data_IF_379544607295
#
_entry.id   IF_379544607295
#
_cell.length_a   1.000
_cell.length_b   1.000
_cell.length_c   1.000
_cell.angle_alpha   90.00
_cell.angle_beta   90.00
_cell.angle_gamma   90.00
#
_symmetry.space_group_name_H-M   'P 1'
#
loop_
_entity.id
_entity.type
_entity.pdbx_description
1 polymer ?
#
# COMPACT_ATOMS: atom_id res chain seq x y z
N UNK A 1 -94.25 -66.03 29.25
CA UNK A 1 -93.73 -64.47 28.65
C UNK A 1 -93.12 -63.45 29.23
N UNK A 2 -93.97 -63.01 30.67
CA UNK A 2 -93.60 -61.67 31.06
C UNK A 2 -91.90 -61.55 31.51
N UNK A 3 -91.19 -62.78 32.33
CA UNK A 3 -90.00 -62.86 32.54
C UNK A 3 -88.80 -63.02 31.31
N UNK A 4 -89.45 -63.46 29.84
CA UNK A 4 -88.65 -63.69 28.73
C UNK A 4 -88.83 -62.28 27.91
N UNK A 5 -89.82 -61.22 28.26
CA UNK A 5 -89.73 -59.96 27.73
C UNK A 5 -88.84 -59.03 28.64
N UNK A 6 -88.96 -58.75 29.92
CA UNK A 6 -87.64 -58.45 30.21
C UNK A 6 -86.54 -58.55 30.29
N UNK A 7 -85.89 -60.17 30.14
CA UNK A 7 -84.64 -60.54 30.13
C UNK A 7 -84.68 -59.76 28.51
N UNK A 8 -85.65 -59.70 27.83
CA UNK A 8 -85.10 -58.99 25.96
C UNK A 8 -84.58 -57.62 26.38
N UNK A 9 -85.66 -57.32 26.96
CA UNK A 9 -84.83 -55.74 27.24
C UNK A 9 -83.98 -55.14 27.58
N UNK A 10 -83.35 -56.06 28.95
CA UNK A 10 -81.70 -56.21 29.21
C UNK A 10 -80.95 -56.17 28.01
N UNK A 11 -80.99 -57.36 27.90
CA UNK A 11 -80.12 -57.25 26.53
C UNK A 11 -79.99 -56.53 25.62
N UNK A 12 -80.98 -55.56 25.21
CA UNK A 12 -81.37 -54.59 24.33
C UNK A 12 -80.42 -53.40 24.62
N UNK A 13 -80.99 -53.18 26.04
CA UNK A 13 -80.17 -52.04 26.70
C UNK A 13 -78.87 -52.37 26.25
N UNK A 14 -78.41 -53.53 27.44
CA UNK A 14 -76.81 -53.77 27.39
C UNK A 14 -76.34 -53.94 25.73
N UNK A 15 -76.95 -54.47 24.65
CA UNK A 15 -76.23 -54.19 23.26
C UNK A 15 -75.93 -52.26 22.74
N UNK A 16 -77.34 -52.08 23.26
CA UNK A 16 -77.06 -50.38 22.98
C UNK A 16 -75.63 -49.91 23.90
N UNK A 17 -75.46 -49.71 25.23
CA UNK A 17 -74.33 -49.54 25.70
C UNK A 17 -73.04 -49.98 25.37
N UNK A 18 -72.93 -51.05 24.91
CA UNK A 18 -71.85 -51.90 23.83
C UNK A 18 -71.58 -51.41 22.90
N UNK A 19 -72.69 -51.29 21.88
CA UNK A 19 -72.80 -50.04 20.77
C UNK A 19 -71.80 -48.67 20.57
N UNK A 20 -72.70 -48.31 21.73
CA UNK A 20 -71.65 -46.53 22.63
C UNK A 20 -70.43 -46.73 22.43
N UNK A 21 -70.12 -47.87 23.40
CA UNK A 21 -68.44 -47.71 24.05
C UNK A 21 -67.57 -48.36 22.59
N UNK A 22 -68.17 -49.25 21.50
CA UNK A 22 -67.60 -49.81 20.49
C UNK A 22 -67.26 -48.59 19.46
N UNK A 23 -68.39 -46.82 19.73
CA UNK A 23 -67.60 -46.25 19.12
C UNK A 23 -67.07 -44.93 19.21
N UNK A 24 -67.08 -45.09 20.81
CA UNK A 24 -65.69 -44.03 21.55
C UNK A 24 -64.52 -44.66 21.01
N UNK A 25 -64.62 -45.95 20.84
CA UNK A 25 -63.38 -46.66 20.92
C UNK A 25 -62.67 -46.23 19.92
N UNK A 26 -63.34 -46.62 18.80
CA UNK A 26 -63.33 -46.60 17.43
C UNK A 26 -62.96 -44.68 17.24
N UNK A 27 -63.30 -44.00 17.91
CA UNK A 27 -62.97 -42.47 17.84
C UNK A 27 -61.60 -42.32 18.39
N UNK A 28 -61.88 -43.14 19.49
CA UNK A 28 -60.08 -42.88 20.42
C UNK A 28 -59.07 -43.47 19.32
N UNK A 29 -59.50 -44.71 18.54
CA UNK A 29 -57.97 -44.92 18.08
C UNK A 29 -58.43 -43.84 16.96
N UNK A 30 -59.20 -43.44 15.94
CA UNK A 30 -58.76 -42.21 15.10
C UNK A 30 -57.81 -40.91 15.47
N UNK A 31 -57.90 -40.88 16.56
CA UNK A 31 -57.16 -39.95 17.44
C UNK A 31 -56.16 -40.07 17.65
N UNK A 32 -55.58 -41.75 18.22
CA UNK A 32 -54.62 -41.80 18.72
C UNK A 32 -53.59 -42.28 17.23
N UNK A 33 -54.04 -42.41 16.10
CA UNK A 33 -53.92 -42.56 14.64
C UNK A 33 -52.87 -41.11 14.35
N UNK A 34 -54.08 -40.37 14.35
CA UNK A 34 -54.03 -38.79 13.99
C UNK A 34 -52.33 -38.33 15.11
N UNK A 35 -52.71 -38.15 16.21
CA UNK A 35 -51.13 -38.12 16.64
C UNK A 35 -50.48 -39.06 16.98
N UNK A 36 -50.35 -39.83 15.88
CA UNK A 36 -48.83 -40.61 15.69
C UNK A 36 -48.34 -40.04 14.51
N UNK A 37 -49.73 -39.65 13.58
CA UNK A 37 -49.05 -39.18 11.99
C UNK A 37 -47.99 -37.83 13.21
N UNK A 38 -48.60 -36.71 13.76
CA UNK A 38 -48.44 -35.86 14.14
C UNK A 38 -46.82 -35.99 14.81
N UNK A 39 -46.82 -37.07 15.75
CA UNK A 39 -45.53 -37.41 16.57
C UNK A 39 -44.32 -37.74 15.28
N UNK A 40 -44.90 -38.60 14.05
CA UNK A 40 -43.91 -38.68 13.18
C UNK A 40 -43.36 -37.86 12.47
N UNK A 41 -44.19 -36.86 12.24
CA UNK A 41 -43.57 -35.35 11.58
C UNK A 41 -42.70 -34.63 12.42
N UNK A 42 -43.26 -34.77 13.71
CA UNK A 42 -42.28 -33.73 15.11
C UNK A 42 -41.13 -34.62 14.97
N UNK A 43 -40.84 -35.54 14.92
CA UNK A 43 -39.52 -36.64 15.18
C UNK A 43 -38.53 -36.62 14.29
N UNK A 44 -39.04 -36.05 12.99
CA UNK A 44 -38.53 -36.04 11.59
C UNK A 44 -37.80 -34.52 11.28
N UNK A 45 -38.85 -33.23 11.81
CA UNK A 45 -38.30 -32.07 12.52
C UNK A 45 -37.10 -32.18 13.07
N UNK A 46 -37.34 -32.78 14.06
CA UNK A 46 -36.20 -33.07 15.31
C UNK A 46 -35.19 -33.47 14.56
N UNK A 47 -34.94 -34.67 14.12
CA UNK A 47 -33.84 -35.08 13.05
C UNK A 47 -33.19 -34.35 12.00
N UNK A 48 -33.96 -33.50 11.68
CA UNK A 48 -33.35 -32.39 10.15
C UNK A 48 -32.32 -31.56 11.19
N UNK A 49 -33.11 -30.87 12.19
CA UNK A 49 -32.34 -29.49 12.83
C UNK A 49 -30.89 -30.63 13.62
N UNK A 50 -30.92 -31.57 14.13
CA UNK A 50 -29.99 -32.04 14.68
C UNK A 50 -28.93 -32.16 13.51
N UNK A 51 -29.18 -32.62 12.57
CA UNK A 51 -28.11 -32.84 11.60
C UNK A 51 -27.97 -31.38 10.97
N UNK A 52 -28.55 -30.74 10.82
CA UNK A 52 -28.17 -29.16 10.77
C UNK A 52 -27.27 -28.46 11.43
N UNK A 53 -27.57 -28.86 13.15
CA UNK A 53 -26.76 -28.42 14.14
C UNK A 53 -24.90 -29.11 14.18
N UNK A 54 -24.96 -30.03 13.95
CA UNK A 54 -23.87 -30.84 13.95
C UNK A 54 -23.30 -30.43 12.52
N UNK A 55 -23.73 -29.50 11.35
CA UNK A 55 -23.04 -29.25 10.36
C UNK A 55 -22.55 -27.85 10.71
N UNK A 56 -23.51 -27.07 11.48
CA UNK A 56 -22.72 -25.32 11.91
C UNK A 56 -21.60 -26.00 12.86
N UNK A 57 -21.58 -27.17 13.58
CA UNK A 57 -20.44 -27.22 14.72
C UNK A 57 -19.45 -27.79 13.77
N UNK A 58 -19.21 -28.36 12.22
CA UNK A 58 -18.05 -28.49 11.71
C UNK A 58 -17.77 -27.31 11.16
N UNK A 59 -18.66 -26.60 10.79
CA UNK A 59 -17.91 -25.29 10.45
C UNK A 59 -17.36 -24.41 11.01
N UNK A 60 -17.99 -24.40 12.01
CA UNK A 60 -17.61 -23.33 13.62
C UNK A 60 -16.21 -24.00 13.75
N UNK A 61 -15.68 -25.26 14.14
CA UNK A 61 -14.61 -25.65 14.11
C UNK A 61 -13.63 -25.18 13.44
N UNK A 62 -14.11 -25.70 11.71
CA UNK A 62 -12.68 -25.30 11.05
C UNK A 62 -12.65 -23.62 10.75
N UNK A 63 -13.19 -22.88 11.26
CA UNK A 63 -13.18 -21.36 11.05
C UNK A 63 -12.81 -21.26 12.40
N UNK A 64 -12.56 -21.71 13.81
CA UNK A 64 -11.58 -21.41 14.61
C UNK A 64 -9.95 -22.24 14.52
N UNK A 65 -10.12 -22.72 13.43
CA UNK A 65 -8.95 -23.47 13.23
C UNK A 65 -8.33 -22.46 12.02
N UNK A 66 -9.10 -21.81 11.10
CA UNK A 66 -8.54 -20.78 10.18
C UNK A 66 -8.25 -18.85 10.72
N UNK A 67 -8.81 -18.93 11.96
CA UNK A 67 -9.04 -18.27 12.32
C UNK A 67 -7.48 -17.71 13.74
N UNK A 68 -6.92 -19.14 14.19
CA UNK A 68 -5.69 -19.77 15.06
C UNK A 68 -5.35 -19.27 14.08
N UNK A 69 -4.67 -19.76 12.75
CA UNK A 69 -3.76 -19.69 11.97
C UNK A 69 -3.20 -18.02 11.02
N UNK A 70 -4.21 -17.27 11.14
CA UNK A 70 -4.13 -15.95 10.84
C UNK A 70 -4.59 -15.02 12.15
N UNK A 71 -4.23 -15.41 13.50
CA UNK A 71 -3.94 -14.85 14.59
C UNK A 71 -2.11 -15.05 14.53
N UNK A 72 -1.74 -16.42 14.14
CA UNK A 72 -0.08 -16.56 14.33
C UNK A 72 0.45 -15.81 13.21
N UNK A 73 -0.27 -15.46 12.29
CA UNK A 73 0.56 -14.83 11.02
C UNK A 73 0.34 -13.23 11.10
N UNK A 74 -0.63 -12.81 12.12
CA UNK A 74 -0.47 -11.12 12.42
C UNK A 74 0.59 -11.17 13.43
N UNK A 75 0.54 -11.91 14.44
CA UNK A 75 1.90 -11.66 15.39
C UNK A 75 3.24 -11.67 14.86
N UNK A 76 3.19 -12.38 13.57
CA UNK A 76 4.22 -13.08 13.24
C UNK A 76 4.82 -11.27 11.73
N UNK A 77 3.79 -10.88 11.46
CA UNK A 77 3.93 -9.58 10.82
C UNK A 77 4.55 -8.47 11.74
N UNK A 78 3.36 -8.47 13.33
CA UNK A 78 3.75 -7.44 13.90
C UNK A 78 5.62 -7.49 14.40
N UNK A 79 5.54 -8.73 14.54
CA UNK A 79 6.91 -8.87 15.16
C UNK A 79 8.10 -8.19 14.09
N UNK A 80 7.72 -8.53 12.99
CA UNK A 80 8.58 -7.90 12.01
C UNK A 80 8.22 -6.34 11.52
N UNK A 81 7.36 -5.99 11.76
CA UNK A 81 7.34 -4.59 11.35
C UNK A 81 7.88 -3.88 12.53
N UNK A 82 7.74 -4.15 13.61
CA UNK A 82 8.49 -3.34 15.04
C UNK A 82 9.93 -3.53 15.31
N UNK A 83 10.39 -4.68 14.53
CA UNK A 83 11.93 -4.68 14.17
C UNK A 83 12.73 -3.57 12.73
N UNK A 84 11.66 -3.58 12.03
CA UNK A 84 12.13 -2.73 10.44
C UNK A 84 11.67 -1.02 11.09
N UNK A 85 10.89 -1.11 12.20
CA UNK A 85 10.48 0.46 12.32
C UNK A 85 12.03 0.82 13.40
N UNK A 86 12.02 -0.03 14.05
CA UNK A 86 13.03 0.12 15.49
C UNK A 86 14.84 0.32 14.06
N UNK A 87 15.01 -0.56 13.46
CA UNK A 87 16.28 -0.20 12.31
C UNK A 87 16.19 1.08 11.69
N UNK A 88 15.04 1.44 11.40
CA UNK A 88 14.24 2.49 10.81
C UNK A 88 15.01 3.82 11.23
N UNK A 89 14.66 4.05 12.81
CA UNK A 89 14.81 4.65 14.15
C UNK A 89 16.25 4.69 14.53
N UNK A 90 16.79 4.02 13.73
CA UNK A 90 18.30 3.89 14.34
C UNK A 90 19.31 4.46 13.21
N UNK A 91 18.60 4.62 11.67
CA UNK A 91 19.63 4.86 10.69
C UNK A 91 19.33 6.96 10.42
N UNK A 92 17.96 7.08 11.37
CA UNK A 92 17.47 7.97 11.38
C UNK A 92 18.56 8.74 12.45
N UNK A 93 18.93 8.63 13.67
CA UNK A 93 19.60 8.74 14.66
C UNK A 93 21.12 8.62 14.15
N UNK A 94 21.76 8.54 13.31
CA UNK A 94 23.18 7.81 12.61
C UNK A 94 22.87 9.12 11.70
N UNK A 95 22.08 9.29 10.90
CA UNK A 95 21.62 10.68 9.75
C UNK A 95 21.68 11.85 10.34
N UNK A 96 21.05 11.95 11.58
CA UNK A 96 20.92 13.15 12.45
C UNK A 96 22.36 13.50 12.85
N UNK A 97 23.34 12.82 13.40
CA UNK A 97 24.36 12.72 14.13
C UNK A 97 25.57 13.14 13.10
N UNK A 98 25.18 12.62 12.04
CA UNK A 98 26.33 12.97 11.18
C UNK A 98 25.63 14.30 9.86
N UNK A 99 24.66 14.75 10.11
CA UNK A 99 24.17 15.54 9.96
C UNK A 99 24.73 17.04 10.82
N UNK A 100 24.41 17.17 12.18
CA UNK A 100 25.13 18.09 13.16
C UNK A 100 26.75 18.28 13.09
N UNK A 101 27.53 17.15 12.95
CA UNK A 101 29.04 17.00 12.03
C UNK A 101 29.29 17.97 11.08
N UNK A 102 28.51 17.57 9.83
CA UNK A 102 28.24 18.78 8.24
C UNK A 102 28.08 20.21 8.66
N UNK A 103 27.30 20.30 9.92
CA UNK A 103 26.40 21.62 10.02
C UNK A 103 27.68 22.40 10.95
N UNK A 104 28.96 21.49 11.75
CA UNK A 104 29.78 22.15 12.40
C UNK A 104 31.05 22.17 11.63
N UNK A 105 31.39 21.26 10.27
CA UNK A 105 32.20 21.57 9.75
C UNK A 105 31.92 22.81 8.61
N UNK A 106 30.91 23.24 8.31
CA UNK A 106 30.24 24.46 7.83
C UNK A 106 30.40 25.72 7.83
N UNK A 107 30.14 25.57 9.67
CA UNK A 107 30.48 26.84 10.72
C UNK A 107 31.97 26.93 10.34
N UNK A 108 32.99 25.91 10.81
CA UNK A 108 34.50 26.18 10.77
C UNK A 108 34.85 26.91 8.94
N UNK A 109 34.34 26.17 8.31
CA UNK A 109 34.78 26.80 6.79
C UNK A 109 34.22 28.18 6.41
N UNK A 110 33.08 28.29 6.83
CA UNK A 110 33.09 29.78 6.62
C UNK A 110 33.50 31.02 7.52
N UNK A 111 34.42 30.39 8.82
CA UNK A 111 35.07 31.41 9.40
C UNK A 111 36.41 31.15 8.64
N UNK A 112 36.77 30.35 8.18
CA UNK A 112 37.83 30.31 7.66
C UNK A 112 38.04 31.02 6.45
N UNK A 113 36.79 31.22 5.79
CA UNK A 113 36.38 31.51 4.55
C UNK A 113 36.74 33.55 4.64
N UNK A 114 36.42 33.85 5.65
CA UNK A 114 35.94 35.37 6.13
C UNK A 114 37.69 35.90 6.43
N UNK A 115 38.13 35.11 7.73
CA UNK A 115 39.96 35.37 8.13
C UNK A 115 40.91 35.22 6.69
N UNK A 116 40.74 34.40 5.39
CA UNK A 116 40.65 34.86 4.20
C UNK A 116 40.63 35.95 3.58
N UNK A 117 39.69 36.43 3.65
CA UNK A 117 38.57 37.53 3.04
C UNK A 117 39.63 38.54 3.44
N UNK A 118 40.01 38.68 4.87
CA UNK A 118 40.20 39.63 5.75
C UNK A 118 41.51 39.95 5.23
N UNK A 119 42.30 38.57 4.87
CA UNK A 119 44.35 38.71 4.92
C UNK A 119 44.29 39.29 3.50
N UNK A 120 43.15 38.83 2.43
CA UNK A 120 43.05 39.34 1.37
C UNK A 120 43.25 41.49 1.00
N UNK A 121 42.24 41.38 1.50
CA UNK A 121 41.80 42.79 1.76
C UNK A 121 42.82 43.48 2.80
N UNK A 122 43.72 43.02 3.52
CA UNK A 122 45.16 43.77 4.09
C UNK A 122 45.89 43.88 3.12
N UNK A 123 46.55 42.60 2.11
CA UNK A 123 47.55 42.28 1.75
C UNK A 123 47.19 43.16 0.08
N UNK A 124 46.12 43.82 -0.14
CA UNK A 124 45.78 44.94 -1.03
C UNK A 124 45.93 46.02 -0.69
N UNK A 125 45.54 46.21 0.25
CA UNK A 125 46.21 47.29 1.59
C UNK A 125 47.74 47.90 1.61
N UNK A 126 48.21 46.71 1.80
CA UNK A 126 49.63 46.35 1.74
C UNK A 126 50.49 46.70 0.28
N UNK A 127 49.88 46.36 -0.95
CA UNK A 127 49.81 46.49 -2.02
C UNK A 127 50.50 47.71 -2.40
N UNK A 128 48.85 48.74 -1.73
CA UNK A 128 48.60 49.89 -2.37
C UNK A 128 49.38 50.97 -2.02
N UNK A 129 49.98 50.27 -0.78
CA UNK A 129 51.36 50.96 -0.20
C UNK A 129 52.38 51.26 -1.02
N UNK A 130 52.90 49.95 -0.80
CA UNK A 130 54.13 49.72 -1.59
C UNK A 130 54.12 50.44 -3.57
N UNK A 131 53.03 50.46 -3.43
CA UNK A 131 53.05 51.25 -4.69
C UNK A 131 53.07 52.42 -5.50
N UNK A 132 52.59 53.37 -3.93
CA UNK A 132 52.75 54.48 -3.59
C UNK A 132 54.41 54.88 -3.09
N UNK A 133 54.75 54.00 -2.36
CA UNK A 133 56.10 54.58 -2.21
C UNK A 133 56.91 54.11 -2.82
N UNK A 134 57.08 53.14 -4.52
CA UNK A 134 58.13 52.96 -5.41
C UNK A 134 57.69 54.39 -6.65
N UNK A 135 56.68 54.70 -6.21
CA UNK A 135 56.23 55.84 -6.88
C UNK A 135 57.16 57.14 -6.48
N UNK A 136 57.09 57.25 -5.20
CA UNK A 136 57.43 58.63 -4.57
C UNK A 136 58.68 58.33 -4.57
N UNK A 137 59.53 57.27 -4.59
CA UNK A 137 60.85 56.62 -5.16
C UNK A 137 61.78 57.00 -6.28
N UNK A 138 60.62 56.88 -7.59
CA UNK A 138 60.76 56.61 -8.84
C UNK A 138 60.84 58.29 -9.44
N UNK A 139 60.14 59.14 -8.56
CA UNK A 139 60.42 60.75 -8.78
C UNK A 139 61.44 61.24 -8.17
N UNK A 140 62.13 60.60 -7.12
CA UNK A 140 63.19 61.54 -6.10
C UNK A 140 64.67 61.04 -7.34
N UNK A 141 64.35 59.83 -8.14
CA UNK A 141 66.04 59.30 -8.76
C UNK A 141 65.99 59.64 -10.26
N UNK A 142 64.81 60.37 -11.08
CA UNK A 142 65.19 60.49 -11.92
C UNK A 142 65.90 62.57 -11.92
N UNK A 143 67.68 62.28 -11.66
CA UNK A 143 67.94 63.45 -11.48
C UNK A 143 69.60 63.02 -11.54
N UNK A 144 70.04 61.70 -11.96
CA UNK A 144 71.06 61.35 -11.98
C UNK A 144 71.29 60.19 -12.44
N UNK A 145 71.67 59.64 -13.23
CA UNK A 145 72.50 58.70 -14.17
C UNK A 145 72.32 58.34 -15.53
N UNK A 146 72.60 59.49 -16.79
CA UNK A 146 73.02 59.11 -17.87
C UNK A 146 74.21 58.46 -18.00
N UNK A 147 74.70 57.47 -18.96
CA UNK A 147 75.69 56.62 -19.39
C UNK A 147 76.39 55.37 -18.33
N UNK A 148 76.04 54.22 -18.41
CA UNK A 148 77.21 53.52 -19.09
C UNK A 148 77.00 52.07 -19.90
N UNK A 149 77.06 52.49 -21.11
CA UNK A 149 76.91 50.60 -22.00
C UNK A 149 78.36 50.02 -21.30
N UNK A 150 77.93 49.04 -20.77
CA UNK A 150 79.55 47.53 -21.30
C UNK A 150 77.82 46.83 -20.73
N UNK A 151 78.73 45.25 -22.13
CA UNK A 151 77.92 44.01 -21.75
C UNK A 151 78.52 42.78 -21.10
N UNK A 152 77.79 42.29 -19.69
CA UNK A 152 78.47 41.52 -18.67
C UNK A 152 78.02 40.64 -19.21
N UNK A 153 78.95 39.75 -19.80
CA UNK A 153 78.69 37.84 -19.98
C UNK A 153 78.25 37.31 -18.45
N UNK A 154 77.18 36.86 -18.14
CA UNK A 154 76.56 36.15 -16.85
C UNK A 154 76.43 34.71 -17.79
N UNK A 155 77.13 33.56 -17.05
CA UNK A 155 77.34 32.50 -17.71
C UNK A 155 75.99 31.50 -17.09
N UNK A 156 75.06 30.92 -17.64
CA UNK A 156 74.24 29.62 -17.82
C UNK A 156 73.99 29.33 -16.65
N UNK A 157 74.06 28.50 -15.66
CA UNK A 157 73.93 27.86 -14.73
C UNK A 157 72.46 27.38 -15.07
N UNK A 158 72.58 25.97 -15.16
CA UNK A 158 71.66 24.93 -15.63
C UNK A 158 71.13 24.60 -14.10
N UNK A 159 70.03 25.05 -13.47
CA UNK A 159 69.84 24.55 -13.14
C UNK A 159 68.77 23.15 -13.57
N UNK A 160 69.03 22.07 -12.95
CA UNK A 160 68.42 20.80 -13.50
C UNK A 160 66.55 20.65 -13.54
N UNK A 161 66.18 20.36 -14.13
CA UNK A 161 65.21 19.69 -14.43
C UNK A 161 64.93 18.69 -13.53
N UNK A 162 64.04 18.93 -12.42
CA UNK A 162 63.80 17.75 -12.16
C UNK A 162 62.41 16.74 -12.90
N UNK A 163 62.96 15.26 -13.84
CA UNK A 163 61.97 15.01 -14.41
C UNK A 163 61.69 13.07 -13.28
N UNK A 164 60.33 13.75 -13.36
CA UNK A 164 60.21 12.16 -12.60
C UNK A 164 58.30 12.28 -13.14
N UNK A 165 58.40 11.31 -14.06
CA UNK A 165 57.79 9.94 -14.47
C UNK A 165 56.34 10.16 -14.76
N UNK A 166 55.56 9.97 -15.18
CA UNK A 166 54.27 9.79 -15.99
C UNK A 166 54.58 8.01 -15.71
N UNK A 167 53.52 7.53 -14.49
CA UNK A 167 53.00 6.12 -14.05
C UNK A 167 51.71 6.23 -14.41
N UNK A 168 51.67 5.89 -15.73
CA UNK A 168 50.09 5.06 -16.35
C UNK A 168 49.49 3.93 -15.65
N UNK A 169 48.68 4.48 -15.29
CA UNK A 169 47.43 3.71 -14.97
C UNK A 169 46.23 3.63 -15.35
N UNK A 170 45.67 2.75 -15.40
CA UNK A 170 45.08 2.28 -16.44
C UNK A 170 43.41 2.83 -17.22
N UNK A 171 43.04 2.90 -18.57
CA UNK A 171 42.09 2.64 -18.94
C UNK A 171 41.22 2.08 -18.20
N UNK A 172 39.75 2.37 -17.70
CA UNK A 172 38.82 1.44 -17.64
C UNK A 172 38.32 1.60 -19.47
N UNK A 173 38.05 0.82 -19.97
CA UNK A 173 37.38 0.18 -20.88
C UNK A 173 36.17 -0.37 -20.27
N UNK A 174 34.44 0.10 -20.54
CA UNK A 174 33.95 -0.81 -20.35
C UNK A 174 32.78 0.06 -21.06
N UNK A 175 32.65 -0.77 -22.28
CA UNK A 175 31.08 -0.40 -23.10
C UNK A 175 30.64 0.12 -23.09
N UNK A 176 30.30 0.88 -24.34
CA UNK A 176 28.65 1.02 -24.99
C UNK A 176 27.47 0.38 -24.38
N UNK A 177 26.61 1.02 -23.56
CA UNK A 177 25.07 0.49 -23.55
C UNK A 177 24.70 1.93 -23.74
N UNK A 178 24.46 2.80 -25.31
CA UNK A 178 23.53 3.68 -25.43
C UNK A 178 22.76 3.24 -24.95
N UNK A 179 22.09 4.09 -23.56
CA UNK A 179 20.88 3.99 -23.24
C UNK A 179 20.17 4.72 -23.94
N UNK A 180 19.49 3.94 -24.69
CA UNK A 180 18.19 4.38 -25.35
C UNK A 180 17.26 5.00 -24.05
N UNK A 181 17.05 6.36 -24.19
CA UNK A 181 15.90 7.13 -23.79
C UNK A 181 14.57 6.69 -24.12
N UNK A 182 14.40 5.40 -23.11
CA UNK A 182 12.77 4.67 -23.77
C UNK A 182 12.22 4.77 -21.88
N UNK A 183 11.97 5.84 -21.25
CA UNK A 183 11.10 5.86 -20.64
C UNK A 183 9.44 5.46 -20.89
N UNK A 184 9.76 4.22 -20.31
CA UNK A 184 8.31 3.28 -21.20
C UNK A 184 8.15 2.05 -19.96
N UNK A 185 8.69 2.22 -18.49
CA UNK A 185 8.09 0.92 -17.67
C UNK A 185 7.41 1.75 -16.61
N UNK A 186 7.57 3.07 -16.29
CA UNK A 186 7.25 3.58 -14.90
C UNK A 186 5.97 4.02 -15.28
N UNK A 187 5.34 4.34 -16.03
CA UNK A 187 3.85 4.64 -16.13
C UNK A 187 2.88 3.26 -15.54
N UNK A 188 2.64 3.65 -14.53
CA UNK A 188 1.20 2.34 -14.24
C UNK A 188 0.10 3.18 -14.49
N UNK A 189 -0.65 2.28 -14.15
CA UNK A 189 -2.24 3.01 -14.36
C UNK A 189 -3.44 1.91 -12.99
N UNK A 190 -4.20 2.72 -12.93
CA UNK A 190 -5.63 1.98 -11.77
C UNK A 190 -6.68 0.94 -12.44
N UNK A 191 -7.06 0.14 -12.51
CA UNK A 191 -7.94 -0.84 -12.36
C UNK A 191 -8.91 -1.32 -11.49
N UNK A 192 -9.83 -1.90 -12.41
CA UNK A 192 -10.82 -2.78 -10.79
C UNK A 192 -11.74 -3.67 -12.10
N UNK A 193 -11.73 -5.19 -11.20
CA UNK A 193 -11.87 -6.83 -11.55
C UNK A 193 -13.49 -6.48 -11.69
N UNK A 194 -14.52 -6.34 -12.72
CA UNK A 194 -15.43 -6.70 -13.17
C UNK A 194 -16.47 -7.44 -11.75
N UNK A 195 -15.91 -8.14 -11.40
CA UNK A 195 -15.94 -9.16 -10.56
C UNK A 195 -16.78 -8.88 -9.17
N UNK A 196 -15.33 -8.47 -8.87
CA UNK A 196 -15.47 -8.33 -6.78
C UNK A 196 -15.18 -6.80 -6.94
N UNK A 197 -15.06 -6.13 -7.72
CA UNK A 197 -14.47 -5.05 -7.69
C UNK A 197 -13.11 -3.99 -6.72
N UNK A 198 -12.36 -5.07 -6.37
CA UNK A 198 -11.03 -4.79 -5.92
C UNK A 198 -9.92 -4.08 -6.86
N UNK A 199 -9.33 -3.07 -6.67
CA UNK A 199 -8.59 -2.40 -7.30
C UNK A 199 -7.47 -3.01 -7.67
N UNK A 200 -6.40 -2.56 -8.66
CA UNK A 200 -5.43 -2.68 -8.37
C UNK A 200 -4.51 -1.86 -9.11
N UNK A 201 -2.94 -1.76 -8.76
CA UNK A 201 -1.98 -1.20 -9.83
C UNK A 201 -1.24 -1.88 -10.37
N UNK A 202 -0.97 -1.47 -11.97
CA UNK A 202 -0.34 -2.08 -13.00
C UNK A 202 0.71 -1.42 -13.91
N UNK A 203 1.40 -1.80 -14.08
CA UNK A 203 1.89 -1.23 -15.72
C UNK A 203 1.29 -0.68 -16.93
N UNK A 204 1.20 0.08 -17.29
CA UNK A 204 0.75 0.34 -18.86
C UNK A 204 0.87 -0.80 -19.70
N UNK A 205 2.13 -1.50 -19.54
CA UNK A 205 1.94 -2.91 -20.78
C UNK A 205 0.99 -3.79 -20.11
N UNK A 206 0.47 -3.68 -19.51
CA UNK A 206 -1.11 -4.52 -19.24
C UNK A 206 -2.19 -3.92 -19.39
N UNK A 207 -2.56 -3.03 -20.03
CA UNK A 207 -3.25 -2.04 -20.58
C UNK A 207 -4.29 -2.82 -21.98
N UNK A 208 -5.79 -3.21 -21.20
CA UNK A 208 -6.22 -3.96 -22.85
C UNK A 208 -6.24 -5.69 -22.45
N UNK A 209 -5.32 -6.02 -21.67
CA UNK A 209 -5.04 -7.11 -21.65
C UNK A 209 -6.11 -8.46 -20.82
N UNK A 210 -6.46 -9.83 -20.80
CA UNK A 210 -6.40 -10.34 -19.82
C UNK A 210 -5.93 -10.64 -18.39
N UNK A 211 -6.22 -10.16 -17.51
CA UNK A 211 -5.03 -10.79 -15.63
C UNK A 211 -6.45 -11.47 -15.21
N UNK A 212 -5.92 -11.99 -14.25
CA UNK A 212 -6.47 -13.21 -13.43
C UNK A 212 -6.73 -12.93 -11.82
N UNK A 213 -7.68 -12.46 -11.68
CA UNK A 213 -8.06 -11.44 -10.24
C UNK A 213 -7.33 -12.19 -9.34
N UNK A 214 -6.21 -11.78 -7.89
CA UNK A 214 -5.90 -12.53 -7.31
C UNK A 214 -6.87 -12.12 -6.18
N UNK A 215 -8.43 -11.69 -6.06
CA UNK A 215 -8.88 -11.35 -4.58
C UNK A 215 -9.77 -13.22 -5.12
N UNK A 216 -10.38 -12.91 -6.64
CA UNK A 216 -11.79 -13.79 -6.67
C UNK A 216 -11.59 -14.77 -7.87
N UNK A 217 -10.31 -14.66 -8.64
CA UNK A 217 -9.52 -15.20 -9.27
C UNK A 217 -10.27 -15.86 -10.83
N UNK A 218 -11.30 -14.97 -11.02
CA UNK A 218 -11.71 -14.72 -12.15
C UNK A 218 -11.18 -13.73 -12.96
N UNK A 219 -11.04 -14.23 -14.65
CA UNK A 219 -10.48 -13.30 -15.33
C UNK A 219 -11.14 -11.90 -15.84
N UNK A 220 -10.57 -10.63 -16.20
CA UNK A 220 -10.90 -9.49 -16.23
C UNK A 220 -9.71 -9.20 -17.44
N UNK A 221 -10.65 -7.93 -18.27
CA UNK A 221 -9.54 -7.16 -19.10
C UNK A 221 -9.46 -5.58 -18.63
N UNK A 222 -8.13 -5.58 -18.04
CA UNK A 222 -7.65 -4.11 -17.16
C UNK A 222 -7.58 -2.72 -18.34
N UNK A 223 -8.61 -2.39 -17.70
CA UNK A 223 -9.07 -1.21 -18.19
C UNK A 223 -8.11 0.08 -17.25
N UNK A 224 -8.03 1.44 -17.66
CA UNK A 224 -7.58 2.46 -17.02
C UNK A 224 -8.95 3.10 -16.23
N UNK A 225 -8.70 3.30 -15.50
CA UNK A 225 -9.66 4.33 -14.47
C UNK A 225 -9.73 5.85 -14.65
N UNK A 226 -10.56 6.86 -14.56
CA UNK A 226 -10.25 8.21 -14.63
C UNK A 226 -9.87 8.71 -13.70
N UNK A 227 -8.96 9.65 -13.88
CA UNK A 227 -8.38 10.23 -12.64
C UNK A 227 -9.31 10.82 -11.85
N UNK A 228 -10.53 10.73 -11.50
CA UNK A 228 -11.68 11.28 -10.69
C UNK A 228 -11.51 9.64 -9.85
N UNK A 229 -11.44 8.46 -10.29
CA UNK A 229 -11.71 7.13 -9.77
C UNK A 229 -10.40 6.58 -9.16
N UNK A 230 -9.18 7.29 -9.64
CA UNK A 230 -7.91 6.49 -9.08
C UNK A 230 -8.01 6.76 -7.05
N UNK A 231 -7.23 6.01 -6.71
CA UNK A 231 -7.26 6.76 -5.18
C UNK A 231 -6.26 7.72 -4.72
N UNK A 232 -6.09 8.75 -4.18
CA UNK A 232 -5.06 9.56 -4.03
C UNK A 232 -3.79 8.92 -4.07
N UNK A 233 -2.40 9.52 -4.17
CA UNK A 233 -1.40 9.17 -4.64
C UNK A 233 -0.46 8.57 -3.08
N UNK A 234 -1.08 7.92 -1.75
CA UNK A 234 -0.44 7.78 -0.53
C UNK A 234 -0.97 7.08 -0.29
N UNK A 235 -1.15 5.91 -0.65
CA UNK A 235 -2.17 4.91 -0.05
C UNK A 235 -0.91 3.18 -0.39
N UNK A 236 -0.58 2.69 0.98
CA UNK A 236 -0.03 1.34 0.85
C UNK A 236 -1.24 0.07 0.44
N UNK A 237 -0.73 -1.02 -0.19
CA UNK A 237 -2.01 -2.20 -0.48
C UNK A 237 -2.80 -3.13 0.11
N UNK A 238 -3.68 -2.09 1.42
CA UNK A 238 -3.79 -3.42 2.25
C UNK A 238 -5.00 -2.36 2.64
N UNK A 239 -5.60 -1.98 2.23
CA UNK A 239 -7.12 -1.50 2.81
C UNK A 239 -7.93 -0.43 2.09
N UNK A 240 -8.36 -1.11 0.78
CA UNK A 240 -9.63 -0.89 0.31
C UNK A 240 -10.47 -1.15 0.56
N UNK A 241 -11.80 -0.92 1.59
CA UNK A 241 -12.90 -1.69 1.50
C UNK A 241 -13.69 -0.45 0.95
N UNK A 242 -14.86 -1.03 0.06
CA UNK A 242 -15.70 0.18 0.25
C UNK A 242 -15.70 2.12 -0.57
N UNK A 243 -16.03 2.15 -1.76
CA UNK A 243 -16.20 3.05 -2.81
C UNK A 243 -17.60 3.32 -2.12
N UNK A 244 -18.82 3.89 -2.29
CA UNK A 244 -19.64 4.25 -2.37
C UNK A 244 -20.22 3.92 -3.92
N UNK A 245 -20.99 3.03 -4.25
CA UNK A 245 -21.64 3.23 -5.52
C UNK A 245 -22.45 4.42 -5.53
N UNK A 246 -22.15 5.48 -6.50
CA UNK A 246 -22.53 6.50 -7.45
C UNK A 246 -23.48 6.06 -8.62
N UNK A 247 -24.60 5.59 -7.96
CA UNK A 247 -25.74 4.99 -9.24
C UNK A 247 -25.75 6.49 -9.76
N UNK A 248 -25.04 6.57 -11.06
CA UNK A 248 -25.71 7.33 -12.55
C UNK A 248 -25.80 6.21 -13.51
N UNK A 249 -27.12 6.37 -13.18
CA UNK A 249 -28.02 5.92 -14.52
C UNK A 249 -27.83 6.73 -15.49
N UNK A 250 -27.77 5.90 -17.23
CA UNK A 250 -27.62 6.50 -17.69
C UNK A 250 -28.97 7.30 -18.29
N UNK A 251 -29.19 8.96 -17.95
CA UNK A 251 -30.06 9.05 -18.64
C UNK A 251 -30.23 9.31 -20.12
N UNK A 252 -31.64 8.88 -20.25
CA UNK A 252 -32.42 8.85 -21.23
C UNK A 252 -32.50 10.76 -22.07
N UNK A 253 -31.68 10.82 -23.07
CA UNK A 253 -31.79 11.62 -24.44
C UNK A 253 -33.36 12.08 -24.59
N UNK A 254 -34.22 12.65 -23.78
CA UNK A 254 -35.26 12.51 -24.39
C UNK A 254 -35.87 14.23 -24.45
N UNK A 255 -35.73 15.14 -25.20
CA UNK A 255 -35.83 16.76 -25.35
C UNK A 255 -37.82 16.82 -25.30
N UNK A 256 -38.25 17.51 -24.80
CA UNK A 256 -39.60 18.41 -25.02
C UNK A 256 -40.23 19.54 -24.27
N UNK A 257 -39.93 20.50 -24.71
CA UNK A 257 -40.71 22.17 -24.81
C UNK A 257 -41.78 21.56 -23.60
N UNK A 258 -42.27 22.78 -22.54
CA UNK A 258 -43.38 23.06 -22.46
C UNK A 258 -43.99 23.96 -21.09
N UNK A 259 -43.87 24.90 -21.24
CA UNK A 259 -45.40 25.97 -20.74
C UNK A 259 -45.31 26.61 -19.19
N UNK A 260 -44.71 27.41 -18.98
CA UNK A 260 -45.12 28.61 -17.85
C UNK A 260 -46.35 28.77 -17.51
N UNK A 261 -47.04 29.24 -16.48
CA UNK A 261 -48.47 29.42 -16.03
C UNK A 261 -48.92 28.36 -15.15
N UNK A 262 -49.58 28.94 -13.77
CA UNK A 262 -49.97 29.53 -13.30
C UNK A 262 -49.63 30.14 -11.65
#
# INVERSE_FOLDING_TARGET
>A
MREIDSRKNEVEEDARKLESKRQELEEGFKEFYSKKIEFAGISSSIAARFAEIEERNLNLNARTNELNSREMEVERSQVLCAKKSEETENKMREINSARERMEEYVKELESKQKELENGFKELESKRMEFSKMTNESADNNISSAETSKNPIKRKRTSLRRRRRTNTELPAPQVSQTVVNQNSDGTETFWTLCAHCQFIFQYTKLVVNKELTCTHCSNKFTAYELDAASSPPVNYSMVDLKYFPKTDVTPGDNGGGSGSVQQ
#
